data_IF_114645728542
#
_entry.id   IF_114645728542
#
_cell.length_a   1.000
_cell.length_b   1.000
_cell.length_c   1.000
_cell.angle_alpha   90.00
_cell.angle_beta   90.00
_cell.angle_gamma   90.00
#
_symmetry.space_group_name_H-M   'P 1'
#
loop_
_entity.id
_entity.type
_entity.pdbx_description
1 polymer ?
#
# COMPACT_ATOMS: atom_id res chain seq x y z
N UNK A 1 25.59 -2.41 13.92
CA UNK A 1 25.13 -2.96 12.62
C UNK A 1 24.41 -2.56 11.79
N UNK A 2 24.35 -1.52 10.68
CA UNK A 2 23.18 -0.92 9.90
C UNK A 2 22.91 -1.63 8.65
N UNK A 3 22.10 -2.29 8.71
CA UNK A 3 21.41 -3.02 7.75
C UNK A 3 20.91 -2.52 6.70
N UNK A 4 21.87 -1.35 5.99
CA UNK A 4 21.28 -0.31 4.76
C UNK A 4 21.49 -1.24 3.20
N UNK A 5 19.62 -1.82 2.88
CA UNK A 5 19.88 -2.67 1.70
C UNK A 5 20.86 -2.78 0.89
N UNK A 6 21.37 -3.27 0.20
CA UNK A 6 22.08 -3.53 -0.94
C UNK A 6 21.57 -2.58 -1.80
N UNK A 7 22.27 -1.49 -3.39
CA UNK A 7 21.78 -1.12 -3.81
C UNK A 7 20.70 -1.83 -5.07
N UNK A 8 20.51 -2.56 -5.29
CA UNK A 8 19.48 -3.82 -6.20
C UNK A 8 18.33 -3.73 -5.38
N UNK A 9 18.05 -3.57 -4.44
CA UNK A 9 16.74 -3.98 -3.83
C UNK A 9 15.72 -3.16 -3.72
N UNK A 10 15.03 -2.76 -4.28
CA UNK A 10 14.05 -1.65 -4.58
C UNK A 10 13.44 -2.09 -3.15
N UNK A 11 13.49 -1.31 -2.08
CA UNK A 11 12.76 -1.70 -0.95
C UNK A 11 11.53 -0.71 -1.28
N UNK A 12 10.58 -1.07 -1.05
CA UNK A 12 9.17 -0.16 -1.41
C UNK A 12 9.32 0.60 -0.10
N UNK A 13 8.46 2.26 -0.46
CA UNK A 13 8.29 2.88 1.09
C UNK A 13 7.24 2.30 2.08
N UNK A 14 6.48 1.29 1.49
CA UNK A 14 5.77 0.47 2.56
C UNK A 14 6.52 0.05 3.81
N UNK A 15 7.76 -1.14 3.09
CA UNK A 15 8.70 -1.73 3.82
C UNK A 15 9.41 -0.86 4.53
N UNK A 16 9.25 0.71 4.75
CA UNK A 16 10.17 1.27 5.57
C UNK A 16 9.37 1.92 6.63
N UNK A 17 7.93 1.93 6.69
CA UNK A 17 7.10 1.99 7.57
C UNK A 17 6.73 1.05 8.72
N UNK A 18 7.01 1.25 9.93
CA UNK A 18 6.77 0.26 10.75
C UNK A 18 4.99 0.34 11.28
N UNK A 19 4.54 -0.56 12.02
CA UNK A 19 3.43 -0.29 12.44
C UNK A 19 3.43 0.31 14.00
N UNK A 20 2.64 1.27 14.44
CA UNK A 20 2.89 2.05 15.41
C UNK A 20 2.58 1.13 16.83
N UNK A 21 3.56 1.15 17.87
CA UNK A 21 3.50 1.05 19.14
C UNK A 21 2.14 1.08 19.95
N UNK A 22 1.91 0.29 20.93
CA UNK A 22 0.68 0.96 21.39
C UNK A 22 -0.06 2.25 22.10
N UNK A 23 1.18 2.69 22.03
CA UNK A 23 1.27 4.38 22.68
C UNK A 23 0.89 5.47 21.49
N UNK A 24 0.86 4.84 20.43
CA UNK A 24 1.01 6.15 18.90
C UNK A 24 0.21 5.56 18.32
N UNK A 25 -0.59 6.61 17.57
CA UNK A 25 -1.22 6.54 16.48
C UNK A 25 -0.37 6.27 15.09
N UNK A 26 -1.35 5.52 14.08
CA UNK A 26 -0.68 5.69 12.66
C UNK A 26 -0.50 7.31 12.07
N UNK A 27 0.33 7.66 11.23
CA UNK A 27 0.30 9.01 10.79
C UNK A 27 0.47 9.08 9.47
N UNK A 28 0.43 8.20 8.71
CA UNK A 28 0.24 7.76 7.20
C UNK A 28 -0.42 6.74 7.33
N UNK A 29 -1.66 6.93 6.13
CA UNK A 29 -2.66 5.81 5.39
C UNK A 29 -1.79 5.67 4.16
N UNK A 30 -2.29 3.65 4.32
CA UNK A 30 -2.34 3.47 2.84
C UNK A 30 -3.30 3.62 1.87
N UNK A 31 -3.18 4.19 0.72
CA UNK A 31 -4.31 4.40 -0.49
C UNK A 31 -3.97 3.86 -1.83
N UNK A 32 -4.56 2.74 -2.00
CA UNK A 32 -4.73 2.63 -4.06
C UNK A 32 -5.03 3.67 -4.70
N UNK A 33 -4.41 3.61 -5.60
CA UNK A 33 -3.86 4.66 -6.34
C UNK A 33 -3.63 3.99 -8.08
N UNK A 34 -4.23 4.52 -8.75
CA UNK A 34 -3.84 3.77 -10.36
C UNK A 34 -3.57 5.40 -11.27
N UNK A 35 -2.04 5.08 -11.68
CA UNK A 35 -1.13 6.07 -13.17
C UNK A 35 -2.33 5.64 -14.34
N UNK A 36 -3.17 6.93 -14.39
CA UNK A 36 -4.70 6.67 -15.35
C UNK A 36 -3.21 6.66 -16.86
N UNK A 37 -3.52 5.14 -18.12
CA UNK A 37 -2.76 5.32 -19.07
C UNK A 37 -3.49 6.14 -20.16
N UNK A 38 -2.48 6.98 -21.14
CA UNK A 38 -3.30 7.87 -22.18
C UNK A 38 -4.28 6.99 -22.90
N UNK A 39 -4.64 5.53 -22.68
CA UNK A 39 -5.58 4.85 -23.68
C UNK A 39 -6.79 5.23 -23.37
N UNK A 40 -7.67 5.16 -24.61
CA UNK A 40 -8.92 5.18 -24.66
C UNK A 40 -9.85 6.67 -24.31
N UNK A 41 -8.77 7.36 -24.19
CA UNK A 41 -9.11 9.37 -24.07
C UNK A 41 -9.80 9.51 -22.80
N UNK A 42 -8.43 9.00 -21.72
CA UNK A 42 -8.64 9.34 -20.22
C UNK A 42 -8.72 11.27 -20.39
N UNK A 43 -9.00 12.04 -19.83
CA UNK A 43 -8.77 13.15 -19.94
C UNK A 43 -7.20 13.52 -19.13
N UNK A 44 -7.09 13.01 -17.86
CA UNK A 44 -6.08 12.77 -17.07
C UNK A 44 -5.15 11.80 -16.79
N UNK A 45 -4.89 11.51 -18.09
CA UNK A 45 -3.91 10.48 -18.31
C UNK A 45 -2.54 10.99 -17.86
N UNK A 46 -1.58 9.98 -16.75
CA UNK A 46 0.00 10.63 -16.53
C UNK A 46 0.69 10.58 -17.78
N UNK A 47 1.03 11.19 -17.33
CA UNK A 47 2.47 11.79 -18.73
C UNK A 47 3.32 10.87 -18.80
N UNK A 48 3.40 10.22 -20.10
CA UNK A 48 3.97 8.91 -20.65
C UNK A 48 5.57 9.17 -20.06
N UNK A 49 5.87 10.41 -20.54
CA UNK A 49 7.51 11.04 -20.13
C UNK A 49 7.65 10.70 -18.31
N UNK A 50 6.86 10.55 -17.52
CA UNK A 50 7.27 10.90 -16.15
C UNK A 50 6.94 9.48 -15.76
N UNK A 51 6.18 8.63 -16.72
CA UNK A 51 6.04 6.96 -15.89
C UNK A 51 7.40 6.22 -15.74
N UNK A 52 8.61 6.78 -16.38
CA UNK A 52 9.95 6.20 -15.63
C UNK A 52 10.03 6.58 -14.35
N UNK A 53 9.64 7.71 -13.58
CA UNK A 53 9.45 8.38 -12.46
C UNK A 53 9.24 7.44 -11.62
N UNK A 54 7.79 6.48 -11.81
CA UNK A 54 6.81 6.05 -11.07
C UNK A 54 7.82 4.74 -10.60
N UNK A 55 8.52 4.69 -9.30
CA UNK A 55 8.93 3.76 -9.09
C UNK A 55 8.28 2.29 -8.91
N UNK A 56 7.55 2.21 -8.95
CA UNK A 56 6.95 0.50 -8.87
C UNK A 56 6.83 -0.42 -10.28
N UNK A 57 7.09 -1.75 -9.88
CA UNK A 57 7.56 -2.16 -10.94
C UNK A 57 6.91 -3.40 -10.41
N UNK A 58 6.32 -4.39 -11.28
CA UNK A 58 5.92 -5.78 -11.01
C UNK A 58 6.25 -6.77 -10.83
N UNK A 59 5.63 -7.79 -9.41
CA UNK A 59 7.06 -8.49 -9.29
C UNK A 59 6.17 -9.42 -10.64
N UNK A 60 4.84 -9.64 -10.80
CA UNK A 60 4.56 -10.25 -11.88
C UNK A 60 3.11 -9.57 -12.73
N UNK A 61 3.48 -9.16 -14.03
CA UNK A 61 3.10 -8.15 -14.84
C UNK A 61 1.53 -8.58 -14.80
N UNK A 62 0.60 -7.58 -14.98
CA UNK A 62 -1.07 -8.05 -15.02
C UNK A 62 -1.08 -8.18 -16.12
N UNK A 63 -2.29 -9.16 -16.01
CA UNK A 63 -2.60 -10.38 -16.93
C UNK A 63 -3.82 -10.36 -17.39
N UNK A 64 -4.87 -10.49 -18.23
CA UNK A 64 -6.61 -10.54 -18.53
C UNK A 64 -6.85 -11.79 -17.98
N UNK A 65 -6.02 -12.90 -17.92
CA UNK A 65 -6.55 -14.07 -17.39
C UNK A 65 -7.10 -13.97 -16.07
N UNK A 66 -5.86 -13.35 -15.02
CA UNK A 66 -6.23 -13.02 -13.73
C UNK A 66 -7.05 -12.04 -13.48
N UNK A 67 -7.78 -11.10 -14.12
CA UNK A 67 -8.45 -10.26 -14.42
C UNK A 67 -7.69 -9.18 -13.57
N UNK A 68 -6.97 -8.80 -13.60
CA UNK A 68 -5.61 -7.83 -13.05
C UNK A 68 -5.64 -6.43 -13.95
N UNK A 69 -5.75 -7.01 -15.35
CA UNK A 69 -4.90 -6.04 -16.68
C UNK A 69 -6.10 -5.15 -17.16
N UNK A 70 -6.03 -3.79 -16.84
CA UNK A 70 -6.89 -2.74 -17.02
C UNK A 70 -6.10 -1.82 -18.26
N UNK A 71 -6.79 -1.38 -19.31
CA UNK A 71 -6.22 -1.11 -20.05
C UNK A 71 -6.12 0.71 -20.01
N UNK A 72 -7.29 1.09 -19.20
CA UNK A 72 -6.89 2.27 -18.72
C UNK A 72 -5.67 2.80 -17.64
N UNK A 73 -4.80 1.67 -16.84
CA UNK A 73 -4.19 1.87 -16.30
C UNK A 73 -2.92 1.98 -16.69
N UNK A 74 -1.98 3.01 -16.44
CA UNK A 74 -0.16 2.50 -16.75
C UNK A 74 0.43 1.72 -15.77
N UNK A 75 0.10 2.39 -14.30
CA UNK A 75 0.79 1.69 -14.08
C UNK A 75 -0.01 1.66 -12.11
N UNK A 76 -0.77 0.27 -12.02
CA UNK A 76 -1.23 0.21 -10.05
C UNK A 76 0.13 0.65 -9.16
N UNK A 77 -0.46 1.02 -8.41
CA UNK A 77 0.12 1.54 -7.01
C UNK A 77 -0.09 1.44 -5.68
N UNK A 78 0.19 2.41 -4.71
CA UNK A 78 -0.13 2.35 -3.48
C UNK A 78 0.91 3.64 -3.23
N UNK A 79 -0.20 4.52 -2.73
CA UNK A 79 0.05 6.28 -1.99
C UNK A 79 0.26 5.53 -0.41
N UNK A 80 1.14 6.63 -0.12
CA UNK A 80 1.27 6.57 1.70
C UNK A 80 1.20 8.24 2.21
N UNK A 81 0.01 8.15 2.21
CA UNK A 81 -0.53 9.85 2.99
C UNK A 81 -0.39 10.30 3.86
N UNK A 82 -0.02 10.75 3.78
CA UNK A 82 0.18 11.37 5.60
C UNK A 82 -1.22 12.11 6.15
N UNK A 83 -1.82 11.86 7.48
CA UNK A 83 -2.62 12.02 7.92
C UNK A 83 -3.17 12.90 8.56
N UNK A 84 -1.60 13.67 8.78
CA UNK A 84 -1.97 15.22 9.31
C UNK A 84 -0.57 15.73 9.01
N UNK A 85 0.08 16.97 9.23
CA UNK A 85 1.24 17.53 9.04
C UNK A 85 1.86 16.96 9.51
N UNK A 86 3.57 16.46 9.49
CA UNK A 86 4.61 15.30 9.40
C UNK A 86 5.66 16.66 10.00
N UNK A 87 6.57 15.98 10.58
CA UNK A 87 7.74 16.88 11.15
C UNK A 87 8.81 15.96 11.46
N UNK A 88 10.26 16.12 11.16
CA UNK A 88 11.21 15.15 11.57
C UNK A 88 10.39 13.95 12.61
N UNK A 89 9.94 12.96 12.17
CA UNK A 89 9.82 12.09 12.77
C UNK A 89 9.19 10.75 12.18
N UNK A 90 8.89 9.33 13.35
CA UNK A 90 9.01 8.34 12.17
C UNK A 90 7.61 7.90 11.43
N UNK A 91 7.67 7.37 10.57
CA UNK A 91 6.25 7.05 10.01
C UNK A 91 5.56 5.85 10.48
N UNK A 92 4.60 5.77 10.89
CA UNK A 92 3.57 4.80 11.22
C UNK A 92 2.67 4.61 10.46
N UNK A 93 2.33 2.87 9.78
CA UNK A 93 1.56 2.56 9.05
C UNK A 93 0.50 1.64 9.79
N UNK A 94 -0.69 1.55 9.96
CA UNK A 94 -1.57 0.50 10.32
C UNK A 94 -1.36 -1.03 9.46
N UNK A 95 -0.60 -1.80 10.18
CA UNK A 95 -0.58 -2.99 9.31
C UNK A 95 -1.47 -4.17 8.86
N UNK A 96 -2.67 -3.91 9.99
CA UNK A 96 -4.08 -4.57 9.69
C UNK A 96 -3.71 -5.85 9.30
N UNK A 97 -2.60 -6.36 10.29
CA UNK A 97 -2.53 -8.32 10.10
C UNK A 97 -4.07 -9.07 9.88
N UNK A 98 -3.86 -9.63 8.88
CA UNK A 98 -5.23 -10.31 8.37
C UNK A 98 -5.83 -11.67 9.89
N UNK A 99 -6.77 -11.33 9.98
CA UNK A 99 -7.04 -12.11 11.77
C UNK A 99 -7.41 -13.91 11.54
N UNK A 100 -7.09 -14.20 12.33
CA UNK A 100 -7.73 -15.66 12.58
C UNK A 100 -5.98 -16.27 12.59
N UNK A 101 -4.84 -15.57 11.97
CA UNK A 101 -3.50 -15.91 12.27
C UNK A 101 -3.19 -15.77 13.60
N UNK A 102 -1.91 -16.34 13.84
CA UNK A 102 -0.81 -16.05 15.51
C UNK A 102 -0.23 -14.89 14.76
N UNK A 103 -0.41 -13.90 16.05
CA UNK A 103 -0.02 -12.25 15.38
C UNK A 103 1.19 -12.67 16.23
N UNK A 104 2.62 -11.78 15.87
CA UNK A 104 3.54 -12.00 16.31
C UNK A 104 3.56 -11.11 17.80
N UNK A 105 4.22 -11.64 18.94
CA UNK A 105 4.14 -11.03 20.06
C UNK A 105 4.26 -8.80 20.24
N UNK A 106 4.58 -7.81 19.12
CA UNK A 106 4.73 -7.02 18.85
C UNK A 106 3.98 -6.48 18.51
N UNK A 107 2.71 -7.19 17.56
CA UNK A 107 1.83 -6.76 17.27
C UNK A 107 0.42 -6.47 17.89
N UNK A 108 -0.43 -4.75 17.56
CA UNK A 108 -1.31 -4.91 18.64
C UNK A 108 -2.30 -3.82 17.37
N UNK A 109 -3.81 -4.04 17.46
CA UNK A 109 -4.62 -3.49 16.39
C UNK A 109 -5.07 -2.33 17.02
N UNK A 110 -4.49 -1.43 15.59
CA UNK A 110 -4.80 -0.03 16.41
C UNK A 110 -6.56 0.83 16.38
N UNK A 111 -7.27 -0.39 15.81
CA UNK A 111 -8.85 -0.40 15.81
C UNK A 111 -9.74 -1.46 15.70
N UNK A 112 -9.65 -2.23 17.14
CA UNK A 112 -10.05 -3.48 16.60
C UNK A 112 -11.24 -4.09 16.17
N UNK A 113 -12.11 -2.66 16.08
CA UNK A 113 -13.57 -2.51 15.80
C UNK A 113 -13.63 -2.48 14.01
N UNK A 114 -12.74 -1.22 13.67
CA UNK A 114 -12.56 -1.42 12.44
C UNK A 114 -12.32 -2.59 11.75
N UNK A 115 -10.95 -3.50 12.23
CA UNK A 115 -10.62 -4.43 11.81
C UNK A 115 -11.46 -5.63 11.31
N UNK A 116 -12.33 -5.90 12.44
CA UNK A 116 -13.32 -6.38 12.73
C UNK A 116 -14.34 -5.74 11.09
N UNK A 117 -15.06 -5.61 11.13
CA UNK A 117 -15.87 -4.75 10.62
C UNK A 117 -15.47 -5.02 9.14
N UNK A 118 -13.99 -4.87 8.33
CA UNK A 118 -13.10 -4.87 7.48
C UNK A 118 -12.94 -6.32 6.94
N UNK A 119 -12.72 -6.94 8.41
CA UNK A 119 -12.53 -8.64 7.51
C UNK A 119 -13.94 -9.38 7.63
N UNK A 120 -14.68 -9.05 8.78
CA UNK A 120 -16.27 -9.82 8.87
C UNK A 120 -17.45 -9.33 7.40
N UNK A 121 -16.84 -8.02 6.75
CA UNK A 121 -17.24 -7.68 5.34
C UNK A 121 -17.20 -8.28 4.16
N UNK A 122 -15.42 -8.75 4.38
CA UNK A 122 -14.94 -9.69 3.20
C UNK A 122 -15.01 -11.31 3.72
N UNK A 123 -16.08 -11.44 5.10
CA UNK A 123 -16.24 -13.41 4.85
C UNK A 123 -17.70 -13.18 3.94
N UNK A 124 -18.83 -12.52 4.17
CA UNK A 124 -19.86 -12.21 3.58
C UNK A 124 -19.32 -12.04 1.91
N UNK A 125 -18.44 -11.87 1.57
CA UNK A 125 -18.65 -11.64 0.33
C UNK A 125 -18.05 -13.10 -0.86
N UNK A 126 -18.42 -14.40 0.47
CA UNK A 126 -17.52 -15.38 -0.12
C UNK A 126 -18.74 -16.60 0.16
N UNK A 127 -20.01 -16.10 0.81
CA UNK A 127 -21.34 -17.20 1.22
C UNK A 127 -22.45 -16.93 -0.55
#
# INVERSE_FOLDING_TARGET
SSLAPSPGALTGAGHMCNHPPPTKQPNVMAVSYDFASAGFGAPNAFPSELLGCVPNTYARAPSILDGTYSPSVAMHSVLLLSTRPLQDEELFIDYRLTPGFERPLWYEPVDPEEDERRWSASAIAKG
#
